data_IF_409155374166
#
_entry.id   IF_409155374166
#
_cell.length_a   1.000
_cell.length_b   1.000
_cell.length_c   1.000
_cell.angle_alpha   90.00
_cell.angle_beta   90.00
_cell.angle_gamma   90.00
#
_symmetry.space_group_name_H-M   'P 1'
#
loop_
_entity.id
_entity.type
_entity.pdbx_description
1 polymer ?
#
# COMPACT_ATOMS: atom_id res chain seq x y z
N UNK A 1 2.42 26.62 25.58
CA UNK A 1 3.80 26.28 26.06
C UNK A 1 4.06 24.85 25.81
N UNK A 2 4.76 24.36 24.66
CA UNK A 2 4.80 22.98 24.45
C UNK A 2 5.29 21.83 25.17
N UNK A 3 6.69 22.55 25.91
CA UNK A 3 7.03 22.24 27.28
C UNK A 3 6.71 22.95 28.65
N UNK A 4 7.17 22.45 29.54
CA UNK A 4 7.31 23.04 30.70
C UNK A 4 5.48 23.06 31.77
N UNK A 5 5.62 22.43 32.62
CA UNK A 5 4.19 22.76 33.61
C UNK A 5 4.43 23.30 34.53
N UNK A 6 4.35 23.89 35.78
CA UNK A 6 4.00 24.55 36.60
C UNK A 6 5.27 24.89 37.35
N UNK A 7 6.78 24.47 37.09
CA UNK A 7 8.22 24.56 37.19
C UNK A 7 8.52 24.15 38.62
N UNK A 8 7.41 23.03 38.82
CA UNK A 8 7.52 23.15 40.74
C UNK A 8 7.60 21.39 40.90
N UNK A 9 6.35 20.51 39.97
CA UNK A 9 6.24 19.68 40.09
C UNK A 9 5.73 18.46 38.63
N UNK A 10 5.07 19.51 38.23
CA UNK A 10 4.77 19.02 36.84
C UNK A 10 5.56 19.53 35.17
N UNK A 11 6.33 18.50 34.75
CA UNK A 11 6.90 18.84 33.41
C UNK A 11 5.80 17.93 32.27
N UNK A 12 5.73 18.77 31.28
CA UNK A 12 4.82 18.21 30.05
C UNK A 12 6.32 17.84 29.03
N UNK A 13 6.35 16.70 29.37
CA UNK A 13 7.39 16.05 28.68
C UNK A 13 6.89 15.93 27.48
N UNK A 14 7.81 16.04 26.27
CA UNK A 14 7.36 15.34 25.17
C UNK A 14 7.91 13.49 25.19
N UNK A 15 6.44 12.87 24.83
CA UNK A 15 6.50 11.34 24.95
C UNK A 15 6.90 11.15 23.19
N UNK A 16 8.36 10.52 23.38
CA UNK A 16 8.91 9.86 22.44
C UNK A 16 9.29 8.56 21.89
N UNK A 17 8.19 7.64 23.28
CA UNK A 17 8.51 6.30 22.58
C UNK A 17 7.55 5.61 21.41
N UNK A 18 8.20 4.59 20.91
CA UNK A 18 7.97 4.58 19.42
C UNK A 18 7.76 5.50 18.18
N UNK A 19 8.65 6.97 18.85
CA UNK A 19 8.15 7.69 17.88
C UNK A 19 10.03 8.01 17.22
N UNK A 20 9.78 8.40 16.04
CA UNK A 20 11.17 9.58 15.26
C UNK A 20 10.94 10.65 15.47
N UNK A 21 12.24 11.46 16.03
CA UNK A 21 12.11 12.71 16.17
C UNK A 21 12.55 13.32 14.70
N UNK A 22 11.82 14.57 14.60
CA UNK A 22 12.38 15.31 13.23
C UNK A 22 12.05 16.94 13.76
N UNK A 23 13.07 17.97 13.29
CA UNK A 23 13.02 19.15 13.25
C UNK A 23 11.43 19.88 12.86
N UNK A 24 11.46 21.16 14.15
CA UNK A 24 10.29 22.23 13.26
C UNK A 24 11.03 22.93 12.47
N UNK A 25 10.12 23.79 11.80
CA UNK A 25 10.25 24.71 10.58
C UNK A 25 9.55 24.74 9.73
N UNK A 26 10.52 25.72 8.65
CA UNK A 26 8.99 25.33 7.21
C UNK A 26 10.35 25.52 6.29
N UNK A 27 11.02 23.89 6.06
CA UNK A 27 11.40 23.74 5.01
C UNK A 27 10.89 24.32 3.17
N UNK A 28 12.05 24.71 2.64
CA UNK A 28 11.70 24.82 1.17
C UNK A 28 10.80 23.42 0.68
N UNK A 29 9.64 23.76 0.41
CA UNK A 29 8.94 22.58 -0.45
C UNK A 29 8.40 21.72 0.55
N UNK A 30 8.21 21.77 1.81
CA UNK A 30 7.97 20.64 2.88
C UNK A 30 7.05 21.32 3.44
N UNK A 31 6.07 20.49 4.22
CA UNK A 31 4.77 21.00 5.19
C UNK A 31 5.65 21.85 6.78
N UNK A 32 4.78 22.82 6.62
CA UNK A 32 5.25 23.58 8.28
C UNK A 32 5.02 22.71 8.64
N UNK A 33 5.91 22.59 9.88
CA UNK A 33 5.28 21.78 11.40
C UNK A 33 5.85 22.73 12.53
N UNK A 34 5.19 22.50 13.49
CA UNK A 34 5.43 23.30 15.05
C UNK A 34 5.81 22.32 15.88
N UNK A 35 6.86 23.08 17.21
CA UNK A 35 7.49 21.79 18.04
C UNK A 35 5.80 21.45 18.62
N UNK A 36 6.14 19.83 18.85
CA UNK A 36 5.20 18.92 19.66
C UNK A 36 3.93 18.80 18.57
N UNK A 37 4.05 19.17 17.31
CA UNK A 37 3.10 18.26 16.38
C UNK A 37 3.68 16.70 16.44
N UNK A 38 2.47 16.27 16.29
CA UNK A 38 2.70 14.17 15.79
C UNK A 38 2.11 13.83 15.00
N UNK A 39 3.07 13.55 13.93
CA UNK A 39 2.58 13.06 12.62
C UNK A 39 3.17 11.50 11.65
N UNK A 40 2.84 11.01 11.04
CA UNK A 40 3.40 9.55 10.56
C UNK A 40 2.34 8.64 10.83
N UNK A 41 2.77 7.76 10.27
CA UNK A 41 2.29 6.00 10.78
C UNK A 41 3.31 5.46 10.51
N UNK A 42 3.26 4.53 12.03
CA UNK A 42 4.33 3.02 11.67
C UNK A 42 4.08 2.04 10.50
N UNK A 43 2.83 1.53 10.03
CA UNK A 43 2.42 0.97 8.84
C UNK A 43 0.96 1.62 7.74
N UNK A 44 1.31 1.22 6.96
CA UNK A 44 0.14 1.89 5.70
C UNK A 44 -0.41 0.44 5.17
N UNK A 45 -1.73 0.65 5.26
CA UNK A 45 -2.40 -0.15 4.07
C UNK A 45 -2.38 0.69 2.75
N UNK A 46 -2.66 0.18 1.57
CA UNK A 46 -2.30 0.48 0.37
C UNK A 46 -4.41 0.74 -0.25
N UNK A 47 -4.38 1.53 -0.26
CA UNK A 47 -6.32 2.10 -1.11
C UNK A 47 -5.84 1.86 -2.44
N UNK A 48 -6.71 1.02 -3.20
CA UNK A 48 -6.53 0.83 -4.55
C UNK A 48 -6.55 2.58 -5.64
N UNK A 49 -6.47 3.66 -5.23
CA UNK A 49 -6.21 4.81 -5.62
C UNK A 49 -4.33 4.61 -5.56
N UNK A 50 -4.08 3.99 -4.57
CA UNK A 50 -2.68 4.08 -4.41
C UNK A 50 -1.92 3.11 -5.13
N UNK A 51 -2.74 2.26 -6.08
CA UNK A 51 -2.18 1.09 -6.88
C UNK A 51 -2.33 1.68 -8.07
N UNK A 52 -1.16 2.10 -9.29
CA UNK A 52 -1.33 1.89 -10.67
C UNK A 52 -2.57 1.67 -11.50
N UNK A 53 -3.51 2.07 -12.04
CA UNK A 53 -4.19 1.55 -13.09
C UNK A 53 -3.74 0.08 -13.91
N UNK A 54 -4.29 -0.70 -13.35
CA UNK A 54 -4.13 -2.02 -14.21
C UNK A 54 -5.45 -2.88 -15.45
N UNK A 55 -4.94 -3.22 -15.82
CA UNK A 55 -5.91 -4.33 -16.26
C UNK A 55 -6.10 -5.88 -16.38
N UNK A 56 -6.85 -6.61 -15.79
CA UNK A 56 -6.70 -8.12 -16.27
C UNK A 56 -7.17 -8.26 -17.32
N UNK A 57 -6.43 -8.38 -18.59
CA UNK A 57 -6.73 -8.55 -19.85
C UNK A 57 -6.64 -10.44 -19.86
N UNK A 58 -8.21 -10.51 -20.55
CA UNK A 58 -8.33 -12.45 -21.43
C UNK A 58 -8.15 -12.06 -22.67
N UNK A 59 -7.28 -12.68 -23.64
CA UNK A 59 -7.32 -12.71 -25.16
C UNK A 59 -7.58 -14.60 -24.88
N UNK A 60 -8.73 -14.47 -26.01
CA UNK A 60 -9.48 -15.95 -26.82
C UNK A 60 -8.65 -15.48 -28.19
N UNK A 61 -7.92 -17.15 -28.22
CA UNK A 61 -7.48 -16.96 -29.21
C UNK A 61 -8.21 -18.00 -30.17
N UNK A 62 -8.69 -17.76 -31.75
CA UNK A 62 -9.88 -18.76 -32.57
C UNK A 62 -8.45 -19.21 -33.98
N UNK A 63 -8.19 -20.46 -33.71
CA UNK A 63 -7.03 -20.88 -34.46
C UNK A 63 -8.26 -20.47 -36.55
N UNK A 64 -7.44 -20.37 -36.90
CA UNK A 64 -8.38 -20.39 -38.73
C UNK A 64 -7.83 -21.43 -39.62
N UNK A 65 -6.91 -21.84 -39.21
CA UNK A 65 -6.66 -23.24 -39.97
C UNK A 65 -6.81 -24.33 -39.03
N UNK A 66 -7.83 -25.31 -40.06
CA UNK A 66 -8.73 -26.28 -38.93
C UNK A 66 -7.24 -27.49 -38.75
N UNK A 67 -6.40 -27.38 -39.31
CA UNK A 67 -5.24 -28.22 -39.63
C UNK A 67 -4.35 -28.22 -38.30
N UNK A 68 -4.41 -26.70 -37.96
CA UNK A 68 -3.41 -26.45 -37.12
C UNK A 68 -4.17 -26.39 -35.44
N UNK A 69 -5.63 -26.81 -35.42
CA UNK A 69 -6.41 -26.77 -34.39
C UNK A 69 -5.87 -28.50 -33.53
N UNK A 70 -5.85 -28.49 -32.17
CA UNK A 70 -5.53 -29.48 -31.17
C UNK A 70 -6.48 -29.63 -30.30
N UNK A 71 -6.58 -31.00 -30.04
CA UNK A 71 -7.21 -30.51 -28.06
C UNK A 71 -6.42 -30.59 -27.19
N UNK A 72 -5.35 -30.61 -27.41
CA UNK A 72 -4.18 -29.87 -26.24
C UNK A 72 -3.81 -28.62 -26.19
N UNK A 73 -3.39 -28.24 -25.48
CA UNK A 73 -3.27 -27.07 -24.60
C UNK A 73 -1.63 -26.78 -25.59
N UNK A 74 -1.69 -25.44 -26.15
CA UNK A 74 -0.17 -25.09 -26.29
C UNK A 74 0.25 -24.27 -25.43
N UNK A 75 1.80 -23.51 -25.00
CA UNK A 75 2.42 -22.48 -24.36
C UNK A 75 1.73 -21.88 -24.72
N UNK A 76 1.26 -20.83 -23.68
CA UNK A 76 0.88 -19.21 -24.12
C UNK A 76 -0.18 -18.98 -24.92
N UNK A 77 -1.47 -20.18 -25.16
CA UNK A 77 -2.37 -20.39 -25.42
C UNK A 77 -3.91 -20.25 -24.75
N UNK A 78 -4.92 -19.79 -24.31
CA UNK A 78 -6.03 -20.47 -23.51
C UNK A 78 -6.87 -20.94 -24.21
N UNK A 79 -7.47 -22.22 -24.11
CA UNK A 79 -8.30 -23.09 -24.82
C UNK A 79 -9.70 -22.46 -25.38
N UNK A 80 -9.75 -22.17 -26.39
CA UNK A 80 -11.30 -21.96 -27.55
C UNK A 80 -11.51 -23.40 -27.85
N UNK A 81 -12.71 -23.97 -27.41
CA UNK A 81 -13.43 -25.06 -28.35
C UNK A 81 -13.79 -24.70 -29.52
N UNK A 82 -12.92 -25.53 -31.08
CA UNK A 82 -12.89 -25.29 -32.18
C UNK A 82 -13.61 -26.33 -32.43
N UNK A 83 -14.70 -26.83 -32.55
CA UNK A 83 -15.56 -28.20 -32.91
C UNK A 83 -17.09 -28.50 -33.43
N UNK A 84 -17.75 -26.76 -33.54
CA UNK A 84 -19.05 -27.36 -33.77
C UNK A 84 -19.83 -25.95 -34.79
N UNK A 85 -20.40 -26.02 -35.74
CA UNK A 85 -20.87 -24.67 -36.45
C UNK A 85 -21.63 -24.17 -35.92
N UNK A 86 -21.87 -23.76 -34.51
CA UNK A 86 -22.72 -23.37 -33.68
C UNK A 86 -22.13 -22.81 -32.34
N UNK A 87 -20.98 -22.87 -31.70
CA UNK A 87 -20.29 -22.05 -31.12
C UNK A 87 -19.21 -21.06 -31.77
N UNK A 88 -19.68 -20.20 -31.50
CA UNK A 88 -19.31 -18.59 -31.92
C UNK A 88 -18.93 -18.11 -30.55
N UNK A 89 -17.23 -17.82 -29.58
CA UNK A 89 -16.63 -17.02 -28.45
C UNK A 89 -17.94 -16.48 -27.90
N UNK A 90 -19.04 -15.95 -28.27
CA UNK A 90 -20.39 -15.36 -28.14
C UNK A 90 -21.69 -16.14 -28.13
N UNK A 91 -22.50 -16.85 -28.17
CA UNK A 91 -23.78 -17.12 -28.37
C UNK A 91 -24.64 -15.92 -27.85
N UNK A 92 -25.95 -16.16 -28.65
CA UNK A 92 -27.27 -15.89 -27.66
C UNK A 92 -28.38 -16.95 -27.15
N UNK A 93 -26.94 -17.96 -26.27
CA UNK A 93 -27.71 -18.97 -25.50
C UNK A 93 -27.19 -18.98 -23.67
N UNK A 94 -28.02 -19.26 -22.90
CA UNK A 94 -27.28 -19.04 -21.44
C UNK A 94 -26.52 -19.69 -20.98
N UNK A 95 -25.36 -18.96 -20.81
CA UNK A 95 -24.06 -19.55 -20.67
C UNK A 95 -24.37 -20.84 -19.71
N UNK A 96 -23.37 -22.00 -20.15
CA UNK A 96 -23.89 -23.32 -19.72
C UNK A 96 -22.78 -23.59 -18.41
N UNK A 97 -21.65 -23.06 -18.42
CA UNK A 97 -20.29 -22.83 -17.79
C UNK A 97 -20.17 -21.62 -17.42
N UNK A 98 -20.14 -21.68 -15.45
CA UNK A 98 -19.73 -19.92 -15.30
C UNK A 98 -18.19 -20.19 -15.20
N UNK A 99 -17.44 -19.32 -16.04
CA UNK A 99 -15.94 -19.23 -15.56
C UNK A 99 -14.98 -19.22 -14.15
N UNK A 100 -13.95 -19.42 -13.36
CA UNK A 100 -13.59 -19.79 -12.23
C UNK A 100 -13.64 -18.39 -11.57
N UNK A 101 -14.49 -17.94 -10.58
CA UNK A 101 -14.78 -16.79 -9.51
C UNK A 101 -13.78 -16.22 -9.75
N UNK A 102 -12.35 -17.01 -9.70
CA UNK A 102 -10.88 -16.36 -9.20
C UNK A 102 -10.53 -16.13 -10.12
N UNK A 103 -10.36 -15.48 -11.26
CA UNK A 103 -9.84 -15.33 -12.24
C UNK A 103 -9.64 -13.88 -12.78
N UNK A 104 -10.80 -13.25 -12.30
CA UNK A 104 -10.31 -11.46 -12.19
C UNK A 104 -10.44 -11.07 -10.97
N UNK A 105 -9.86 -11.98 -9.75
CA UNK A 105 -10.32 -11.39 -8.15
C UNK A 105 -8.86 -10.12 -8.12
N UNK A 106 -9.03 -9.31 -7.42
CA UNK A 106 -8.71 -8.54 -6.52
C UNK A 106 -7.00 -9.70 -5.89
N UNK A 107 -5.88 -9.29 -6.11
CA UNK A 107 -4.84 -9.85 -5.69
C UNK A 107 -4.55 -8.62 -4.38
N UNK A 108 -4.42 -8.93 -3.02
CA UNK A 108 -3.87 -8.03 -1.88
C UNK A 108 -5.31 -8.46 -1.01
N UNK A 109 -4.90 -8.96 0.57
CA UNK A 109 -5.96 -8.78 1.09
C UNK A 109 -5.97 -7.44 2.18
N UNK A 110 -5.08 -6.22 1.81
CA UNK A 110 -5.53 -4.86 2.13
C UNK A 110 -4.35 -5.09 3.51
N UNK A 111 -3.15 -5.87 3.62
CA UNK A 111 -2.27 -5.69 4.78
C UNK A 111 -1.49 -5.13 4.90
N UNK A 112 -1.46 -4.06 6.11
CA UNK A 112 -0.61 -2.71 5.88
C UNK A 112 0.84 -3.34 6.03
N UNK A 113 1.51 -2.88 5.26
CA UNK A 113 2.61 -2.72 5.42
C UNK A 113 3.55 -2.01 6.11
N UNK A 114 4.90 -2.59 6.63
CA UNK A 114 5.94 -1.52 7.91
C UNK A 114 6.10 -0.28 6.55
N UNK A 115 5.90 0.38 7.53
CA UNK A 115 6.54 2.16 6.87
C UNK A 115 7.25 2.99 7.69
N UNK A 116 8.06 2.23 8.88
CA UNK A 116 9.28 2.35 9.69
C UNK A 116 10.78 2.15 8.46
N UNK A 117 11.27 3.34 8.30
CA UNK A 117 12.59 3.12 8.20
C UNK A 117 13.64 2.52 9.03
N UNK A 118 14.78 1.87 8.79
CA UNK A 118 15.67 1.08 9.35
C UNK A 118 16.35 1.83 10.59
N UNK A 119 15.88 1.51 11.94
CA UNK A 119 16.00 2.25 13.30
C UNK A 119 17.20 1.80 14.20
N UNK A 120 17.66 2.61 15.32
CA UNK A 120 17.93 1.83 16.54
C UNK A 120 16.99 2.42 17.21
N UNK A 121 16.64 2.20 18.28
CA UNK A 121 15.57 2.16 19.53
C UNK A 121 16.41 2.80 20.55
N UNK A 122 16.74 4.03 21.09
CA UNK A 122 17.59 4.98 21.98
C UNK A 122 16.22 5.85 22.93
N UNK A 123 16.89 5.95 23.99
CA UNK A 123 16.42 6.32 25.17
C UNK A 123 16.79 8.05 25.14
N UNK A 124 16.07 8.50 25.07
CA UNK A 124 15.31 10.28 24.84
C UNK A 124 15.32 10.71 26.45
N UNK A 125 16.85 11.26 26.91
CA UNK A 125 16.98 11.71 28.13
C UNK A 125 16.77 13.57 28.60
N UNK A 126 15.72 13.86 29.28
CA UNK A 126 15.70 15.50 29.38
C UNK A 126 16.28 15.62 30.98
N UNK A 127 17.23 16.42 31.21
CA UNK A 127 17.45 17.14 32.93
C UNK A 127 16.41 17.79 32.96
N UNK A 128 15.84 17.46 34.16
CA UNK A 128 15.25 18.11 34.88
C UNK A 128 15.28 19.25 36.16
N UNK A 129 16.71 19.47 36.38
CA UNK A 129 17.35 20.01 37.45
C UNK A 129 19.09 19.91 36.74
N UNK A 130 19.38 21.28 36.94
CA UNK A 130 20.81 21.73 36.44
C UNK A 130 21.07 23.21 35.71
N UNK A 131 22.52 23.64 35.31
CA UNK A 131 22.54 24.43 34.70
C UNK A 131 21.79 25.16 33.61
N UNK A 132 21.17 25.52 33.25
CA UNK A 132 20.16 25.80 31.90
C UNK A 132 21.30 26.52 30.84
N UNK A 133 20.60 26.00 29.77
CA UNK A 133 21.73 26.76 28.84
C UNK A 133 20.87 28.35 28.62
N UNK A 134 22.15 29.87 29.15
CA UNK A 134 21.77 30.64 28.96
C UNK A 134 22.39 30.65 27.20
N UNK A 135 21.04 31.20 26.61
CA UNK A 135 21.07 31.80 25.15
C UNK A 135 21.41 33.55 24.72
N UNK A 136 22.55 34.01 24.59
CA UNK A 136 22.69 35.28 24.52
C UNK A 136 21.98 35.61 23.09
#
# INVERSE_FOLDING_TARGET
MVYGGNGSSTFQLPNFCARAGFQQGQGPGLSPHTLGSSVGSASVSLQSSQIPLHQHGVTAYSQSDPTKRTGTPASGVTLSSLSINSERPFLTVAPDKQFSPTMLMPTGIGQAHENRQPYLAVNFCIALQGDYPVFD
#
